data_IF_294371231469
#
_entry.id   IF_294371231469
#
_cell.length_a   1.000
_cell.length_b   1.000
_cell.length_c   1.000
_cell.angle_alpha   90.00
_cell.angle_beta   90.00
_cell.angle_gamma   90.00
#
_symmetry.space_group_name_H-M   'P 1'
#
loop_
_entity.id
_entity.type
_entity.pdbx_description
1 polymer ?
#
# COMPACT_ATOMS: atom_id res chain seq x y z
N UNK A 1 -17.45 -5.15 35.19
CA UNK A 1 -15.75 -5.40 34.89
C UNK A 1 -16.35 -5.50 33.30
N UNK A 2 -15.19 -4.24 32.47
CA UNK A 2 -15.56 -4.28 30.97
C UNK A 2 -14.54 -5.27 30.47
N UNK A 3 -15.06 -6.54 29.92
CA UNK A 3 -14.32 -7.42 29.23
C UNK A 3 -13.44 -6.72 28.07
N UNK A 4 -12.12 -6.59 27.88
CA UNK A 4 -11.27 -6.38 26.99
C UNK A 4 -11.59 -7.02 25.25
N UNK A 5 -11.95 -6.93 24.48
CA UNK A 5 -11.61 -7.05 22.90
C UNK A 5 -10.20 -8.34 23.06
N UNK A 6 -10.27 -9.21 23.01
CA UNK A 6 -8.74 -9.97 22.42
C UNK A 6 -9.03 -10.15 20.84
N UNK A 7 -7.59 -9.48 20.18
CA UNK A 7 -7.47 -9.60 18.79
C UNK A 7 -7.38 -11.12 18.80
N UNK A 8 -8.25 -12.01 17.60
CA UNK A 8 -7.89 -13.43 17.30
C UNK A 8 -6.54 -13.69 16.80
N UNK A 9 -6.00 -14.62 17.43
CA UNK A 9 -4.34 -15.48 17.49
C UNK A 9 -3.71 -15.10 15.72
N UNK A 10 -4.85 -15.83 15.35
CA UNK A 10 -4.52 -15.81 13.77
C UNK A 10 -4.60 -15.20 12.60
N UNK A 11 -5.04 -14.03 13.27
CA UNK A 11 -5.53 -12.22 12.24
C UNK A 11 -4.15 -12.06 11.58
N UNK A 12 -2.94 -12.23 12.09
CA UNK A 12 -1.88 -11.98 11.16
C UNK A 12 -1.54 -12.87 10.12
N UNK A 13 -1.53 -14.32 10.75
CA UNK A 13 -1.45 -15.71 9.55
C UNK A 13 -2.79 -15.60 8.35
N UNK A 14 -3.95 -15.09 8.39
CA UNK A 14 -4.63 -14.91 7.64
C UNK A 14 -4.58 -13.96 6.67
N UNK A 15 -3.90 -12.58 7.57
CA UNK A 15 -3.77 -11.58 6.44
C UNK A 15 -3.04 -11.48 5.40
N UNK A 16 -1.26 -12.76 6.12
CA UNK A 16 -0.79 -12.87 4.70
C UNK A 16 -0.60 -13.90 4.12
N UNK A 17 -2.09 -14.54 4.28
CA UNK A 17 -2.45 -16.35 3.32
C UNK A 17 -3.31 -15.27 1.89
N UNK A 18 -3.81 -14.62 2.47
CA UNK A 18 -4.61 -13.86 1.57
C UNK A 18 -3.63 -12.49 0.61
N UNK A 19 -2.90 -12.01 1.51
CA UNK A 19 -1.76 -11.30 0.46
C UNK A 19 -0.80 -12.01 -0.26
N UNK A 20 -0.31 -13.21 0.36
CA UNK A 20 -0.22 -14.20 -0.63
C UNK A 20 -0.48 -14.52 -1.71
N UNK A 21 -1.68 -14.83 -1.65
CA UNK A 21 -2.85 -15.54 -3.10
C UNK A 21 -2.95 -14.11 -3.78
N UNK A 22 -3.82 -12.60 -3.19
CA UNK A 22 -3.68 -11.44 -3.80
C UNK A 22 -2.23 -11.73 -5.00
N UNK A 23 -1.25 -11.67 -4.68
CA UNK A 23 0.06 -11.53 -5.42
C UNK A 23 0.14 -12.44 -6.34
N UNK A 24 -0.55 -13.79 -6.42
CA UNK A 24 -0.46 -15.14 -6.73
C UNK A 24 -1.42 -14.61 -8.11
N UNK A 25 -2.26 -13.94 -8.05
CA UNK A 25 -3.72 -13.96 -8.74
C UNK A 25 -3.72 -12.94 -9.51
N UNK A 26 -3.34 -11.60 -9.49
CA UNK A 26 -4.05 -11.04 -9.54
C UNK A 26 -3.33 -9.77 -11.03
N UNK A 27 -3.42 -9.28 -11.77
CA UNK A 27 -3.61 -9.27 -13.02
C UNK A 27 -2.08 -7.85 -13.15
N UNK A 28 -0.60 -8.65 -13.57
CA UNK A 28 0.21 -8.23 -13.15
C UNK A 28 0.84 -7.08 -14.21
N UNK A 29 -0.01 -7.19 -15.47
CA UNK A 29 0.80 -5.76 -16.21
C UNK A 29 -0.38 -4.84 -15.89
N UNK A 30 -1.61 -4.91 -15.32
CA UNK A 30 -2.69 -3.95 -14.84
C UNK A 30 -1.79 -3.29 -13.56
N UNK A 31 -1.18 -4.05 -12.86
CA UNK A 31 -1.06 -3.43 -11.59
C UNK A 31 0.58 -2.82 -11.95
N UNK A 32 1.46 -3.40 -12.60
CA UNK A 32 2.68 -2.33 -13.19
C UNK A 32 2.12 -1.17 -13.82
N UNK A 33 1.16 -1.25 -14.67
CA UNK A 33 0.73 0.60 -15.25
C UNK A 33 0.25 1.55 -14.53
N UNK A 34 -0.65 0.76 -13.58
CA UNK A 34 -0.85 1.83 -12.37
C UNK A 34 -0.28 2.19 -11.38
N UNK A 35 1.25 1.31 -11.05
CA UNK A 35 2.09 1.35 -10.14
C UNK A 35 2.87 2.83 -10.95
N UNK A 36 3.45 2.68 -12.34
CA UNK A 36 3.82 4.12 -13.25
C UNK A 36 2.86 4.87 -12.64
N UNK A 37 1.69 4.79 -13.21
CA UNK A 37 1.17 6.16 -13.40
C UNK A 37 0.78 6.81 -11.85
N UNK A 38 0.74 6.15 -10.86
CA UNK A 38 0.89 6.76 -9.54
C UNK A 38 2.42 7.40 -9.05
N UNK A 39 3.48 6.71 -9.43
CA UNK A 39 4.86 7.45 -9.14
C UNK A 39 4.88 8.53 -10.40
N UNK A 40 4.87 8.86 -11.47
CA UNK A 40 4.16 9.89 -12.05
C UNK A 40 3.70 10.90 -11.63
N UNK A 41 2.50 10.74 -11.21
CA UNK A 41 1.52 11.35 -10.23
C UNK A 41 1.82 12.11 -9.53
N UNK A 42 3.37 11.16 -8.14
CA UNK A 42 3.85 11.73 -6.98
C UNK A 42 4.83 12.77 -7.20
N UNK A 43 5.34 12.61 -8.69
CA UNK A 43 6.33 13.94 -8.98
C UNK A 43 5.88 14.57 -9.61
N UNK A 44 4.97 14.81 -10.01
CA UNK A 44 3.76 16.06 -11.12
C UNK A 44 3.36 17.03 -10.05
N UNK A 45 3.09 18.27 -10.56
CA UNK A 45 1.99 18.64 -9.85
C UNK A 45 0.41 18.45 -10.17
N UNK A 46 0.25 17.04 -10.75
CA UNK A 46 -1.21 17.01 -10.31
C UNK A 46 -1.91 15.90 -9.14
N UNK A 47 -2.77 15.76 -9.23
CA UNK A 47 -3.72 15.20 -7.64
C UNK A 47 -3.74 13.96 -7.95
N UNK A 48 -2.75 12.83 -6.62
CA UNK A 48 -2.73 11.69 -6.54
C UNK A 48 -3.69 10.85 -6.52
N UNK A 49 -4.44 11.37 -5.92
CA UNK A 49 -5.81 10.83 -5.76
C UNK A 49 -6.56 9.68 -7.10
N UNK A 50 -6.74 10.28 -8.09
CA UNK A 50 -7.01 9.80 -9.69
C UNK A 50 -6.09 8.22 -9.73
N UNK A 51 -4.71 8.83 -9.43
CA UNK A 51 -3.92 7.52 -9.59
C UNK A 51 -4.18 6.61 -8.72
N UNK A 52 -4.25 6.74 -7.28
CA UNK A 52 -3.78 5.70 -6.23
C UNK A 52 -5.56 5.17 -6.24
N UNK A 53 -6.43 5.81 -6.79
CA UNK A 53 -7.72 4.76 -6.94
C UNK A 53 -7.43 3.37 -8.04
N UNK A 54 -7.30 4.10 -9.23
CA UNK A 54 -6.75 3.34 -10.15
C UNK A 54 -5.50 1.99 -9.32
N UNK A 55 -4.20 2.49 -8.47
CA UNK A 55 -3.70 1.53 -8.01
C UNK A 55 -4.89 0.63 -6.98
N UNK A 56 -5.20 1.33 -6.48
CA UNK A 56 -6.29 0.25 -5.84
C UNK A 56 -7.40 -0.66 -6.03
N UNK A 57 -7.64 -0.25 -7.24
CA UNK A 57 -8.48 -0.88 -8.15
C UNK A 57 -7.90 -1.98 -8.80
N UNK A 58 -6.17 -1.54 -9.36
CA UNK A 58 -5.32 -2.87 -9.64
C UNK A 58 -4.68 -3.84 -8.46
N UNK A 59 -5.88 -3.67 -7.21
CA UNK A 59 -5.15 -4.77 -6.31
C UNK A 59 -3.66 -4.72 -6.32
N UNK A 60 -3.74 -3.36 -5.80
CA UNK A 60 -1.70 -2.98 -5.85
C UNK A 60 -2.12 -3.08 -3.97
N UNK A 61 -1.21 -3.79 -3.31
CA UNK A 61 -1.48 -3.95 -1.87
C UNK A 61 -0.81 -2.39 -1.08
N UNK A 62 -1.25 -2.15 -0.24
CA UNK A 62 -0.81 -0.71 0.49
C UNK A 62 0.75 -0.86 0.62
N UNK A 63 1.66 -1.90 0.47
CA UNK A 63 2.81 -1.57 1.10
C UNK A 63 3.70 -1.43 -0.06
N UNK A 64 3.11 -1.54 -1.20
CA UNK A 64 3.74 -1.38 -2.40
C UNK A 64 3.16 0.39 -3.00
N UNK A 65 1.91 0.72 -2.58
CA UNK A 65 1.71 1.65 -2.18
C UNK A 65 2.51 2.65 -1.84
N UNK A 66 2.73 2.39 -0.34
CA UNK A 66 3.53 2.31 0.74
C UNK A 66 5.66 3.23 -0.03
N UNK A 67 6.00 1.84 -0.72
CA UNK A 67 7.20 1.77 -1.43
C UNK A 67 7.26 2.74 -2.63
N UNK A 68 6.11 3.24 -3.11
CA UNK A 68 6.08 4.37 -4.22
C UNK A 68 5.93 5.70 -3.22
N UNK A 69 5.58 5.47 -2.35
CA UNK A 69 5.77 6.64 -1.68
C UNK A 69 6.74 7.23 -1.02
N UNK A 70 7.44 6.66 -0.75
CA UNK A 70 8.93 6.59 0.28
C UNK A 70 9.64 6.86 -1.05
N UNK A 71 9.84 6.33 -2.32
CA UNK A 71 10.89 6.14 -3.28
C UNK A 71 10.24 7.72 -4.02
N UNK A 72 9.41 8.49 -3.91
CA UNK A 72 8.87 9.37 -4.27
C UNK A 72 9.42 10.57 -3.36
N UNK A 73 8.86 10.45 -2.37
CA UNK A 73 9.22 11.79 -1.25
C UNK A 73 10.01 11.39 -0.16
N UNK A 74 10.42 10.64 0.17
CA UNK A 74 11.62 9.72 1.38
C UNK A 74 10.75 9.71 2.58
N UNK A 75 11.23 9.05 3.44
CA UNK A 75 10.56 8.85 4.83
C UNK A 75 10.88 10.07 5.33
N UNK A 76 9.69 10.07 5.95
CA UNK A 76 9.75 11.32 6.98
C UNK A 76 10.72 10.63 8.59
N UNK A 77 11.92 11.84 8.66
CA UNK A 77 12.65 11.05 10.16
C UNK A 77 12.04 12.72 11.16
N UNK A 78 12.84 11.77 11.98
CA UNK A 78 12.25 12.66 13.40
C UNK A 78 13.10 13.81 13.23
N UNK A 79 12.37 14.85 13.41
CA UNK A 79 13.34 16.16 13.30
C UNK A 79 14.48 16.74 15.05
N UNK A 80 14.47 15.71 15.39
CA UNK A 80 15.16 16.11 16.86
C UNK A 80 15.64 14.31 17.49
N UNK A 81 17.29 14.44 17.75
CA UNK A 81 17.25 13.53 18.65
C UNK A 81 17.61 13.93 19.90
N UNK A 82 16.76 12.98 20.51
CA UNK A 82 17.30 13.52 22.28
C UNK A 82 18.40 13.29 22.99
#
# INVERSE_FOLDING_TARGET
EIEAFEAPRDAFDNAMERLVDLRATRDQKVLRDALVGLEEACVSSSNIMPAMMAATEAEVSLGEIGAVFRSSFGSWEVPFDF
#
